data_IF_823871235018
#
_entry.id   IF_823871235018
#
_cell.length_a   1.000
_cell.length_b   1.000
_cell.length_c   1.000
_cell.angle_alpha   90.00
_cell.angle_beta   90.00
_cell.angle_gamma   90.00
#
_symmetry.space_group_name_H-M   'P 1'
#
loop_
_entity.id
_entity.type
_entity.pdbx_description
1 polymer ?
#
# COMPACT_ATOMS: atom_id res chain seq x y z
N UNK A 1 37.76 -28.72 -4.44
CA UNK A 1 38.05 -28.08 -5.50
C UNK A 1 36.72 -27.51 -6.21
N UNK A 2 36.57 -26.22 -5.97
CA UNK A 2 35.63 -25.26 -7.55
C UNK A 2 35.32 -24.02 -7.26
N UNK A 3 35.15 -23.56 -6.22
CA UNK A 3 34.51 -21.96 -6.72
C UNK A 3 35.70 -20.97 -6.22
N UNK A 4 37.05 -21.40 -5.31
CA UNK A 4 38.09 -19.88 -5.30
C UNK A 4 38.88 -19.87 -6.69
N UNK A 5 38.85 -21.52 -7.15
CA UNK A 5 39.28 -21.19 -8.96
C UNK A 5 38.78 -21.00 -10.59
N UNK A 6 37.44 -20.42 -9.74
CA UNK A 6 36.63 -20.15 -10.75
C UNK A 6 36.22 -18.60 -10.43
N UNK A 7 36.51 -18.33 -9.56
CA UNK A 7 36.72 -16.96 -8.91
C UNK A 7 37.66 -16.11 -9.35
N UNK A 8 38.17 -16.45 -9.35
CA UNK A 8 39.99 -16.05 -10.39
C UNK A 8 40.41 -16.07 -11.71
N UNK A 9 39.85 -17.17 -12.47
CA UNK A 9 39.75 -17.34 -13.78
C UNK A 9 39.06 -16.35 -14.39
N UNK A 10 37.51 -15.94 -13.43
CA UNK A 10 36.74 -14.80 -13.64
C UNK A 10 37.14 -13.55 -13.72
N UNK A 11 37.85 -13.29 -12.74
CA UNK A 11 38.74 -11.87 -12.42
C UNK A 11 39.72 -12.18 -13.34
N UNK A 12 40.29 -12.89 -13.72
CA UNK A 12 41.57 -12.70 -14.58
C UNK A 12 40.99 -12.23 -15.69
N UNK A 13 40.12 -12.82 -16.69
CA UNK A 13 39.44 -12.67 -17.78
C UNK A 13 38.57 -11.56 -17.96
N UNK A 14 38.42 -11.18 -16.52
CA UNK A 14 37.36 -9.00 -16.37
C UNK A 14 38.87 -8.75 -16.72
N UNK A 15 40.13 -8.70 -16.01
CA UNK A 15 41.15 -7.66 -16.14
C UNK A 15 41.70 -7.61 -17.54
N UNK A 16 41.79 -9.05 -17.79
CA UNK A 16 42.53 -9.16 -19.64
C UNK A 16 42.07 -8.28 -20.50
N UNK A 17 40.11 -8.81 -20.45
CA UNK A 17 39.16 -7.67 -21.29
C UNK A 17 38.99 -6.42 -20.98
N UNK A 18 39.55 -5.83 -19.89
CA UNK A 18 39.56 -4.21 -19.38
C UNK A 18 40.86 -3.82 -19.99
N UNK A 19 41.90 -4.34 -19.86
CA UNK A 19 43.21 -4.28 -20.25
C UNK A 19 43.19 -3.70 -21.90
N UNK A 20 42.74 -5.13 -22.87
CA UNK A 20 42.59 -4.70 -24.18
C UNK A 20 41.29 -3.14 -24.21
N UNK A 21 40.11 -3.24 -23.58
CA UNK A 21 39.29 -2.12 -24.21
C UNK A 21 39.93 -0.48 -23.66
N UNK A 22 40.97 -0.81 -22.40
CA UNK A 22 41.70 0.57 -22.17
C UNK A 22 42.65 0.87 -23.10
N UNK A 23 43.34 -0.33 -23.38
CA UNK A 23 44.32 -0.12 -24.67
C UNK A 23 43.48 0.37 -26.16
N UNK A 24 43.09 0.16 -26.52
CA UNK A 24 41.61 0.56 -27.83
C UNK A 24 41.45 1.80 -27.49
N UNK A 25 41.20 2.17 -26.50
CA UNK A 25 40.66 3.25 -25.86
C UNK A 25 41.85 4.74 -26.10
N UNK A 26 42.80 4.35 -25.55
CA UNK A 26 44.13 5.17 -25.64
C UNK A 26 44.40 5.15 -27.10
N UNK A 27 44.62 4.13 -27.91
CA UNK A 27 45.06 3.90 -29.32
C UNK A 27 43.95 4.99 -30.36
N UNK A 28 42.84 5.38 -29.60
CA UNK A 28 41.59 5.87 -30.54
C UNK A 28 41.93 7.41 -30.45
N UNK A 29 42.09 7.65 -28.93
CA UNK A 29 42.34 9.48 -28.48
C UNK A 29 43.89 9.70 -29.21
N UNK A 30 44.62 8.96 -29.08
CA UNK A 30 46.24 9.00 -29.89
C UNK A 30 45.84 9.01 -31.04
N UNK A 31 45.29 8.07 -31.83
CA UNK A 31 44.80 7.86 -33.80
C UNK A 31 44.25 9.05 -34.01
N UNK A 32 42.76 9.25 -33.35
CA UNK A 32 41.22 10.27 -33.75
C UNK A 32 41.11 10.79 -32.53
N UNK A 33 41.56 11.63 -31.81
CA UNK A 33 41.24 12.60 -30.67
C UNK A 33 39.98 12.90 -30.88
N UNK A 34 39.33 13.60 -32.11
CA UNK A 34 37.96 14.02 -32.59
C UNK A 34 36.92 12.97 -32.42
N UNK A 35 37.03 11.65 -32.67
CA UNK A 35 36.22 10.84 -32.92
C UNK A 35 36.17 10.54 -31.48
N UNK A 36 37.29 10.07 -30.72
CA UNK A 36 36.97 10.37 -28.72
C UNK A 36 36.31 10.83 -28.11
N UNK A 37 36.73 12.14 -28.19
CA UNK A 37 36.08 13.29 -27.69
C UNK A 37 34.80 13.27 -28.00
N UNK A 38 34.51 13.70 -29.33
CA UNK A 38 33.21 12.86 -29.69
C UNK A 38 31.97 11.95 -29.17
N UNK A 39 32.51 10.91 -29.37
CA UNK A 39 32.05 9.67 -28.57
C UNK A 39 31.75 9.90 -26.99
N UNK A 40 33.00 10.25 -26.31
CA UNK A 40 32.88 10.86 -25.14
C UNK A 40 31.78 11.85 -24.46
N UNK A 41 31.75 12.98 -25.24
CA UNK A 41 30.70 13.80 -25.40
C UNK A 41 29.25 12.89 -25.82
N UNK A 42 28.95 12.38 -26.40
CA UNK A 42 27.80 11.65 -26.33
C UNK A 42 27.24 10.66 -25.57
N UNK A 43 28.32 9.86 -24.30
CA UNK A 43 27.87 9.27 -23.49
C UNK A 43 27.30 10.05 -22.56
N UNK A 44 28.11 11.10 -22.35
CA UNK A 44 27.53 12.52 -21.38
C UNK A 44 26.45 13.24 -21.39
N UNK A 45 25.91 13.36 -23.00
CA UNK A 45 24.81 14.07 -23.48
C UNK A 45 23.70 13.20 -22.82
N UNK A 46 23.82 11.55 -23.00
CA UNK A 46 22.67 10.70 -22.70
C UNK A 46 22.67 10.52 -21.69
N UNK A 47 23.67 10.39 -20.64
CA UNK A 47 23.54 10.36 -19.34
C UNK A 47 22.36 11.73 -18.44
N UNK A 48 22.45 12.96 -18.90
CA UNK A 48 22.52 14.07 -18.64
C UNK A 48 20.75 14.11 -19.03
N UNK A 49 20.52 13.41 -20.52
CA UNK A 49 18.94 13.20 -21.01
C UNK A 49 18.16 11.97 -20.16
N UNK A 50 19.00 11.09 -19.84
CA UNK A 50 18.31 9.77 -18.82
C UNK A 50 18.23 10.61 -17.24
N UNK A 51 19.24 11.42 -16.56
CA UNK A 51 18.98 12.23 -15.44
C UNK A 51 17.77 13.41 -15.39
N UNK A 52 17.54 13.73 -16.55
CA UNK A 52 16.64 15.52 -16.91
C UNK A 52 15.04 14.21 -17.41
N UNK A 53 15.01 12.95 -17.66
CA UNK A 53 13.68 12.38 -18.10
C UNK A 53 12.54 12.44 -16.67
N UNK A 54 12.94 12.85 -15.70
CA UNK A 54 12.33 13.15 -14.81
C UNK A 54 11.71 11.52 -13.92
N UNK A 55 11.25 11.01 -12.93
CA UNK A 55 11.35 10.07 -12.30
C UNK A 55 9.40 9.73 -12.24
N UNK A 56 9.09 8.49 -13.28
CA UNK A 56 7.98 8.24 -12.74
C UNK A 56 7.21 9.08 -11.37
N UNK A 57 5.96 9.70 -11.27
CA UNK A 57 5.25 10.00 -10.54
C UNK A 57 4.69 8.79 -10.41
N UNK A 58 5.11 8.36 -9.71
CA UNK A 58 4.22 6.58 -8.84
C UNK A 58 3.61 7.52 -8.81
N UNK A 59 1.81 7.57 -8.43
CA UNK A 59 0.74 7.41 -7.77
C UNK A 59 1.22 6.34 -7.26
N UNK A 60 1.28 6.39 -5.50
CA UNK A 60 1.22 5.53 -4.20
C UNK A 60 -0.69 4.92 -4.43
N UNK A 61 -0.22 3.62 -4.71
CA UNK A 61 -1.76 2.51 -5.17
C UNK A 61 -2.81 3.44 -4.00
N UNK A 62 -3.86 3.88 -4.73
CA UNK A 62 -4.72 4.45 -4.14
C UNK A 62 -5.58 3.00 -3.73
N UNK A 63 -6.09 3.53 -1.86
CA UNK A 63 -6.39 1.94 -2.23
C UNK A 63 -7.93 2.00 -2.50
N UNK A 64 -8.10 1.09 -3.40
CA UNK A 64 -9.10 0.49 -4.39
C UNK A 64 -9.90 0.49 -3.22
N UNK A 65 -11.44 1.20 -2.96
CA UNK A 65 -12.73 1.04 -2.05
C UNK A 65 -13.30 0.20 -3.06
N UNK A 66 -13.49 -0.78 -2.36
CA UNK A 66 -14.50 -1.57 -2.54
C UNK A 66 -15.51 -1.35 -3.20
N UNK A 67 -16.46 -1.85 -4.64
CA UNK A 67 -17.49 -1.20 -4.83
C UNK A 67 -18.19 -2.20 -3.69
N UNK A 68 -18.64 -1.78 -3.00
CA UNK A 68 -19.90 -1.98 -1.92
C UNK A 68 -21.31 -1.81 -2.05
N UNK A 69 -22.25 -3.02 -2.12
CA UNK A 69 -23.52 -2.87 -2.42
C UNK A 69 -24.83 -3.03 -1.50
N UNK A 70 -25.66 -2.73 -1.32
CA UNK A 70 -26.48 -2.41 -0.55
C UNK A 70 -27.15 -4.10 -0.58
N UNK A 71 -27.30 -4.77 0.33
CA UNK A 71 -28.02 -5.95 0.40
C UNK A 71 -27.00 -7.21 0.23
N UNK A 72 -25.57 -6.78 0.14
CA UNK A 72 -24.45 -7.95 -0.30
C UNK A 72 -23.84 -7.88 1.38
N UNK A 73 -22.82 -9.20 1.44
CA UNK A 73 -22.26 -9.74 2.73
C UNK A 73 -20.81 -9.45 2.59
N UNK A 74 -20.26 -9.24 3.70
CA UNK A 74 -19.17 -8.84 3.73
C UNK A 74 -18.69 -8.82 5.38
N UNK A 75 -17.12 -8.79 5.37
CA UNK A 75 -16.74 -8.67 6.59
C UNK A 75 -16.08 -7.72 7.35
N UNK A 76 -16.52 -7.78 8.33
CA UNK A 76 -15.47 -5.87 8.80
C UNK A 76 -13.85 -6.64 9.44
N UNK A 77 -13.20 -5.31 8.58
CA UNK A 77 -11.85 -5.20 9.02
C UNK A 77 -11.18 -3.95 8.80
N UNK A 78 -10.57 -3.84 10.13
CA UNK A 78 -9.47 -2.50 10.16
C UNK A 78 -8.62 -2.14 9.48
N UNK A 79 -8.66 -1.51 8.40
CA UNK A 79 -7.46 -0.89 7.42
C UNK A 79 -6.14 -0.76 8.22
N UNK A 80 -6.19 0.23 9.13
CA UNK A 80 -4.87 0.76 10.09
C UNK A 80 -4.21 -0.31 10.77
N UNK A 81 -4.96 -1.56 11.12
CA UNK A 81 -3.94 -2.72 11.80
C UNK A 81 -3.82 -3.68 11.51
N UNK A 82 -3.10 -4.39 12.16
CA UNK A 82 -3.25 -5.81 11.48
C UNK A 82 -2.96 -6.78 12.42
N UNK A 83 -3.34 -5.90 13.71
CA UNK A 83 -4.05 -6.53 15.02
C UNK A 83 -5.17 -7.03 15.08
N UNK A 84 -5.12 -8.71 15.62
CA UNK A 84 -6.68 -9.47 15.56
C UNK A 84 -7.27 -9.10 16.05
N UNK A 85 -7.28 -8.50 17.71
CA UNK A 85 -7.65 -8.29 18.65
C UNK A 85 -8.38 -7.05 18.67
N UNK A 86 -7.78 -5.94 18.05
CA UNK A 86 -8.92 -4.47 17.81
C UNK A 86 -10.46 -4.60 16.96
N UNK A 87 -10.84 -4.07 17.98
CA UNK A 87 -12.52 -3.98 17.53
C UNK A 87 -12.88 -3.41 16.75
N UNK A 88 -13.70 -3.12 15.73
CA UNK A 88 -14.28 -2.51 14.98
C UNK A 88 -15.26 -1.51 15.90
N UNK A 89 -15.44 -0.32 15.74
CA UNK A 89 -16.51 0.35 16.66
C UNK A 89 -17.90 0.56 15.42
N UNK A 90 -19.02 0.25 16.05
CA UNK A 90 -20.72 0.39 15.47
C UNK A 90 -20.60 1.67 16.03
N UNK A 91 -21.36 2.74 15.63
CA UNK A 91 -21.84 3.54 16.11
C UNK A 91 -23.50 3.97 15.46
N UNK A 92 -24.38 4.45 16.42
CA UNK A 92 -26.29 5.13 16.20
C UNK A 92 -25.93 5.41 14.94
N UNK A 93 -24.81 7.13 14.70
CA UNK A 93 -25.05 8.16 13.76
C UNK A 93 -23.44 7.67 13.22
N UNK A 94 -23.81 8.02 12.17
CA UNK A 94 -22.43 7.81 11.07
C UNK A 94 -21.23 8.85 11.77
N UNK A 95 -21.43 10.58 11.99
CA UNK A 95 -20.88 11.48 12.46
C UNK A 95 -20.53 11.09 13.81
N UNK A 96 -20.50 10.20 14.62
CA UNK A 96 -20.24 9.99 15.67
C UNK A 96 -18.71 9.03 16.08
N UNK A 97 -18.58 8.11 15.25
CA UNK A 97 -17.31 7.75 14.75
C UNK A 97 -15.98 8.51 15.87
N UNK A 98 -16.32 10.16 14.78
CA UNK A 98 -15.34 10.60 15.45
C UNK A 98 -15.07 11.62 16.97
N UNK A 99 -16.36 11.44 17.46
CA UNK A 99 -16.49 11.83 18.91
C UNK A 99 -16.54 10.52 19.83
N UNK A 100 -15.90 8.90 19.60
CA UNK A 100 -16.21 8.26 20.36
C UNK A 100 -14.92 8.01 20.88
N UNK A 101 -15.17 8.29 22.36
CA UNK A 101 -14.41 8.15 23.28
C UNK A 101 -14.22 6.16 24.24
N UNK A 102 -13.13 5.86 24.07
CA UNK A 102 -12.64 4.41 24.15
C UNK A 102 -12.91 4.39 26.01
N UNK A 103 -12.99 5.43 26.60
CA UNK A 103 -13.21 5.74 27.97
C UNK A 103 -14.38 5.61 28.27
N UNK A 104 -15.60 6.07 28.07
CA UNK A 104 -16.65 5.67 28.70
C UNK A 104 -17.57 4.50 28.73
N UNK A 105 -17.11 3.83 27.77
CA UNK A 105 -17.53 2.07 27.52
C UNK A 105 -17.49 1.28 28.50
N UNK A 106 -16.57 1.65 29.43
CA UNK A 106 -16.20 0.84 30.93
C UNK A 106 -16.83 1.27 31.70
N UNK A 107 -17.75 1.93 31.22
CA UNK A 107 -18.72 2.63 32.86
C UNK A 107 -20.00 2.37 32.69
N UNK A 108 -20.39 1.68 31.70
CA UNK A 108 -22.16 1.16 31.63
C UNK A 108 -22.30 0.84 31.17
N UNK A 109 -22.56 -0.46 32.09
CA UNK A 109 -22.99 -2.14 32.22
C UNK A 109 -24.30 -2.26 31.44
N UNK A 110 -24.92 -3.32 30.86
CA UNK A 110 -25.92 -3.78 30.43
C UNK A 110 -26.73 -3.35 29.88
N UNK A 111 -26.95 -2.10 28.40
CA UNK A 111 -27.68 -2.24 26.89
C UNK A 111 -27.08 -2.94 26.18
N UNK A 112 -27.90 -3.98 25.53
CA UNK A 112 -27.33 -5.30 24.53
C UNK A 112 -26.84 -4.06 23.27
N UNK A 113 -27.08 -2.88 23.07
CA UNK A 113 -27.30 -1.80 22.19
C UNK A 113 -25.53 -1.80 22.51
N UNK A 114 -24.84 -1.12 23.49
CA UNK A 114 -23.98 -1.05 24.31
C UNK A 114 -22.73 -1.71 23.94
N UNK A 115 -23.00 -3.30 24.04
CA UNK A 115 -22.23 -4.10 23.79
C UNK A 115 -21.80 -4.54 22.58
N UNK A 116 -22.49 -4.47 21.75
CA UNK A 116 -22.38 -4.39 20.36
C UNK A 116 -21.79 -3.18 19.51
N UNK A 117 -21.10 -1.93 20.35
CA UNK A 117 -20.50 -0.90 20.22
C UNK A 117 -18.93 -1.56 19.64
N UNK A 118 -18.81 -2.80 20.00
CA UNK A 118 -16.95 -3.29 19.86
C UNK A 118 -17.38 -4.40 18.80
N UNK A 119 -17.02 -4.86 18.07
CA UNK A 119 -17.31 -5.81 16.65
C UNK A 119 -15.97 -6.50 16.62
N UNK A 120 -15.80 -7.77 16.56
CA UNK A 120 -14.49 -8.50 16.51
C UNK A 120 -14.53 -8.37 15.12
N UNK A 121 -12.87 -7.90 14.70
CA UNK A 121 -12.65 -8.05 12.68
C UNK A 121 -12.61 -9.73 12.49
N UNK A 122 -13.01 -9.75 11.05
CA UNK A 122 -13.54 -10.79 10.67
C UNK A 122 -15.13 -11.26 10.79
N UNK A 123 -16.13 -10.29 11.43
CA UNK A 123 -17.28 -10.58 11.52
C UNK A 123 -17.81 -10.21 10.22
N UNK A 124 -18.87 -11.21 10.08
CA UNK A 124 -19.74 -10.98 8.82
C UNK A 124 -21.25 -9.81 9.16
N UNK A 125 -21.30 -9.30 7.56
CA UNK A 125 -22.16 -8.19 8.36
C UNK A 125 -22.89 -7.96 6.72
N UNK A 126 -24.14 -7.52 6.50
CA UNK A 126 -24.68 -6.94 5.16
C UNK A 126 -24.91 -5.29 5.40
N UNK A 127 -24.83 -5.09 4.25
CA UNK A 127 -24.55 -3.58 4.20
C UNK A 127 -26.06 -3.19 4.00
N UNK A 128 -26.65 -2.25 4.54
CA UNK A 128 -27.96 -1.89 4.36
C UNK A 128 -28.32 -0.75 3.80
N UNK A 129 -27.28 0.11 4.09
CA UNK A 129 -27.45 1.43 3.52
C UNK A 129 -26.37 2.35 3.76
N UNK A 130 -26.12 3.62 2.92
CA UNK A 130 -25.21 4.47 2.50
C UNK A 130 -24.76 5.84 3.39
N UNK A 131 -23.76 6.61 3.23
CA UNK A 131 -24.11 7.95 4.06
C UNK A 131 -23.19 8.45 3.45
N UNK A 132 -22.79 9.70 2.77
CA UNK A 132 -22.28 10.86 1.98
C UNK A 132 -21.40 11.44 3.18
N UNK A 133 -20.64 11.81 3.46
CA UNK A 133 -19.84 12.63 4.06
C UNK A 133 -18.51 13.88 3.56
N UNK A 134 -18.63 14.41 4.29
CA UNK A 134 -17.37 15.60 4.28
C UNK A 134 -16.58 15.60 1.92
N UNK A 135 -17.79 15.66 1.49
CA UNK A 135 -17.62 15.50 -0.10
C UNK A 135 -17.15 13.74 -0.84
N UNK A 136 -16.80 12.95 0.31
CA UNK A 136 -16.84 11.57 0.13
C UNK A 136 -18.37 10.91 -0.24
N UNK A 137 -18.21 10.10 -1.10
CA UNK A 137 -19.78 9.30 -1.54
C UNK A 137 -19.45 8.02 -0.76
N UNK A 138 -20.40 7.55 -0.16
CA UNK A 138 -20.49 6.13 0.45
C UNK A 138 -19.41 6.14 1.59
N UNK A 139 -19.51 7.45 2.10
CA UNK A 139 -17.88 7.48 2.92
C UNK A 139 -18.24 6.58 4.26
N UNK A 140 -19.31 6.64 5.39
CA UNK A 140 -20.27 5.30 5.70
C UNK A 140 -20.77 4.65 5.52
N UNK A 141 -21.06 3.13 6.19
CA UNK A 141 -22.12 1.98 5.87
C UNK A 141 -22.67 1.58 6.88
N UNK A 142 -24.08 1.76 7.05
CA UNK A 142 -24.63 1.03 7.87
C UNK A 142 -24.66 -0.30 7.75
N UNK A 143 -24.32 -1.32 8.77
CA UNK A 143 -24.43 -3.10 8.24
C UNK A 143 -25.35 -3.38 9.20
N UNK A 144 -25.72 -4.39 9.14
CA UNK A 144 -26.22 -5.54 10.21
C UNK A 144 -25.23 -6.76 10.34
N UNK A 145 -25.26 -7.28 11.47
CA UNK A 145 -24.86 -7.64 11.85
C UNK A 145 -24.94 -9.15 11.40
N UNK A 146 -24.54 -10.16 11.46
CA UNK A 146 -24.92 -11.72 10.74
C UNK A 146 -24.76 -12.84 11.93
N UNK A 147 -23.72 -12.52 12.37
CA UNK A 147 -22.82 -13.70 13.47
C UNK A 147 -22.78 -13.20 14.49
N UNK A 148 -22.50 -14.17 15.60
CA UNK A 148 -21.94 -13.74 16.95
C UNK A 148 -22.94 -13.28 18.01
N UNK A 149 -22.72 -12.63 19.29
CA UNK A 149 -23.38 -12.37 20.01
C UNK A 149 -24.54 -11.44 19.46
N UNK A 150 -24.13 -10.02 18.53
CA UNK A 150 -24.10 -9.33 18.17
C UNK A 150 -25.36 -9.60 16.95
N UNK A 151 -25.60 -10.77 16.37
CA UNK A 151 -26.71 -11.13 15.16
C UNK A 151 -28.07 -10.17 15.41
N UNK A 152 -28.15 -9.52 14.09
CA UNK A 152 -29.34 -8.89 14.07
C UNK A 152 -29.29 -7.47 14.58
N UNK A 153 -28.05 -7.37 15.20
CA UNK A 153 -27.49 -5.94 15.49
C UNK A 153 -27.45 -4.91 14.25
N UNK A 154 -27.59 -3.80 14.41
CA UNK A 154 -27.30 -2.75 13.16
C UNK A 154 -26.32 -1.28 13.89
N UNK A 155 -25.33 -0.85 12.97
CA UNK A 155 -24.95 0.77 13.14
C UNK A 155 -23.87 0.86 12.11
N UNK A 156 -23.66 2.24 12.11
CA UNK A 156 -23.15 2.62 11.32
C UNK A 156 -21.78 2.68 11.85
N UNK A 157 -20.52 1.80 10.30
CA UNK A 157 -18.97 2.38 10.33
C UNK A 157 -18.54 2.88 9.17
N UNK A 158 -16.90 3.10 8.80
CA UNK A 158 -16.33 4.00 7.99
C UNK A 158 -16.84 2.65 7.07
N UNK A 159 -16.81 2.70 5.88
CA UNK A 159 -17.06 1.94 4.50
C UNK A 159 -15.64 1.63 4.20
N UNK A 160 -14.45 1.87 4.40
CA UNK A 160 -13.29 1.24 4.58
C UNK A 160 -12.71 0.00 5.67
N UNK A 161 -13.66 -0.49 6.80
CA UNK A 161 -13.54 -1.18 7.49
C UNK A 161 -14.72 -2.60 7.07
N UNK A 162 -15.40 -1.99 5.76
CA UNK A 162 -16.05 -3.21 5.35
C UNK A 162 -15.41 -4.08 3.91
N UNK A 163 -14.99 -5.04 3.92
CA UNK A 163 -14.23 -5.91 2.56
C UNK A 163 -15.17 -7.53 2.41
#
# INVERSE_FOLDING_TARGET
MSNEENANKTADAAKETAGKLFSVMMDLKEKNPKVFFGAVGGVVLLLIIIMMSGGDSKVMPVPTAKNLAVGQRYVLKNPNTYEVESPIQLVAVPGAIAAFDDSEDDAKGKDKVESCRRIAQGTAVTVMEFQDFAGKKNAFAKVQVEDGECKGSSGWVLSIDVQ
#
